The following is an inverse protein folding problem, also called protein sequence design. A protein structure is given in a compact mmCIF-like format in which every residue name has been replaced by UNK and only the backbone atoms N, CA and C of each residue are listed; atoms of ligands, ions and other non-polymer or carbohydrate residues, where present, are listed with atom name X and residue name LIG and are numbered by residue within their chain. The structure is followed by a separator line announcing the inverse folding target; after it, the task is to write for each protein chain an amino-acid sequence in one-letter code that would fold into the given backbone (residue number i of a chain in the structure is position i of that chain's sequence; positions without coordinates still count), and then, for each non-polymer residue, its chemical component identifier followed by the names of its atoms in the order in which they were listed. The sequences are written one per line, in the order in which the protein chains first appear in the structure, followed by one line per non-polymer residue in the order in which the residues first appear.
data_IF_342682932647
#
_entry.id   IF_342682932647
#
_cell.length_a   1.000
_cell.length_b   1.000
_cell.length_c   1.000
_cell.angle_alpha   90.00
_cell.angle_beta   90.00
_cell.angle_gamma   90.00
#
_symmetry.space_group_name_H-M   'P 1'
#
loop_
_entity.id
_entity.type
_entity.pdbx_description
1 polymer ?
#
# COMPACT_ATOMS: atom_id res chain seq x y z
N UNK A 1 6.24 -8.44 12.60
CA UNK A 1 5.07 -6.69 12.91
C UNK A 1 6.25 -6.07 13.90
N UNK A 2 6.84 -6.30 14.58
CA UNK A 2 7.35 -4.57 15.18
C UNK A 2 9.04 -4.08 14.49
N UNK A 3 8.93 -5.12 13.44
CA UNK A 3 10.28 -4.54 12.65
C UNK A 3 9.59 -4.32 11.29
N UNK A 4 8.72 -4.36 10.82
CA UNK A 4 7.64 -4.62 9.16
C UNK A 4 7.42 -3.15 9.20
N UNK A 5 8.13 -2.36 8.40
CA UNK A 5 8.00 -0.90 7.49
C UNK A 5 6.39 -0.26 6.91
N UNK A 6 5.65 0.17 6.58
CA UNK A 6 4.45 0.28 5.77
C UNK A 6 5.35 0.56 4.39
N UNK A 7 6.01 1.52 4.82
CA UNK A 7 7.02 1.71 3.14
C UNK A 7 7.47 0.02 2.81
N UNK A 8 8.20 -0.52 3.18
CA UNK A 8 8.99 -1.96 2.77
C UNK A 8 7.98 -3.01 2.33
N UNK A 9 6.81 -2.64 2.89
CA UNK A 9 5.13 -3.44 2.69
C UNK A 9 4.89 -3.25 1.42
N UNK A 10 4.70 -1.89 1.50
CA UNK A 10 4.40 -1.51 -0.25
C UNK A 10 5.47 -1.75 -1.00
N UNK A 11 6.86 -1.35 -0.83
CA UNK A 11 8.17 -1.33 -1.71
C UNK A 11 7.77 -2.74 -2.41
N UNK A 12 7.55 -3.97 -1.73
CA UNK A 12 7.70 -5.25 -2.00
C UNK A 12 6.48 -5.76 -3.14
N UNK A 13 5.13 -4.63 -3.05
CA UNK A 13 4.30 -5.16 -3.95
C UNK A 13 3.68 -6.28 -4.27
N UNK A 14 4.05 -7.21 -3.13
CA UNK A 14 3.61 -8.31 -3.18
C UNK A 14 2.23 -8.79 -3.86
N UNK A 15 1.74 -9.86 -4.97
CA UNK A 15 0.14 -9.51 -5.27
C UNK A 15 -0.83 -10.04 -3.10
N UNK A 16 -0.21 -10.91 -2.96
CA UNK A 16 -0.38 -11.39 -1.32
C UNK A 16 -0.83 -9.63 -0.37
N UNK A 17 0.19 -9.11 -0.72
CA UNK A 17 0.10 -7.52 0.57
C UNK A 17 -1.42 -7.46 0.68
N UNK A 18 -1.83 -7.20 2.48
CA UNK A 18 -2.87 -6.98 2.75
C UNK A 18 -2.83 -5.23 2.69
N UNK A 19 -2.16 -4.72 2.56
CA UNK A 19 -2.38 -3.12 2.73
C UNK A 19 -2.19 -2.40 1.45
N UNK A 20 -1.99 -3.09 0.46
CA UNK A 20 -2.33 -2.26 -0.36
C UNK A 20 -3.92 -2.09 -1.10
N UNK A 21 -4.61 -2.94 -0.85
CA UNK A 21 -6.15 -3.04 -1.25
C UNK A 21 -6.86 -2.06 -0.67
N UNK A 22 -6.36 -2.07 0.96
CA UNK A 22 -6.75 -1.05 2.43
C UNK A 22 -6.40 0.34 1.26
N UNK A 23 -5.39 0.84 1.04
CA UNK A 23 -5.27 1.95 0.72
C UNK A 23 -5.15 2.64 -0.42
N UNK A 24 -5.61 1.47 -1.47
CA UNK A 24 -6.23 1.92 -2.70
C UNK A 24 -7.94 2.06 -2.94
N UNK A 25 -8.43 1.33 -1.97
CA UNK A 25 -9.97 1.64 -1.47
C UNK A 25 -9.92 2.61 -0.97
N UNK A 26 -8.80 3.80 0.02
CA UNK A 26 -8.70 4.60 0.67
C UNK A 26 -8.49 5.90 -0.76
N UNK A 27 -7.96 5.76 -1.89
CA UNK A 27 -7.51 6.74 -2.53
C UNK A 27 -6.26 7.19 -2.35
N UNK A 28 -5.63 6.46 -1.47
CA UNK A 28 -4.02 6.90 -1.05
C UNK A 28 -3.15 7.22 -1.98
N UNK A 29 -2.66 8.07 -1.41
CA UNK A 29 -1.38 8.91 -2.50
C UNK A 29 0.53 8.17 -1.80
N UNK A 30 0.77 7.64 -2.66
CA UNK A 30 2.54 7.50 -2.30
C UNK A 30 3.53 8.90 -2.45
N UNK A 31 4.14 8.90 -1.52
CA UNK A 31 5.12 10.32 -1.83
C UNK A 31 6.39 9.49 -2.27
N UNK A 32 6.93 10.29 -2.90
CA UNK A 32 8.17 9.28 -3.04
C UNK A 32 9.05 10.72 -3.34
N UNK A 33 10.02 10.52 -2.62
CA UNK A 33 11.55 10.74 -2.27
C UNK A 33 12.75 10.18 -3.36
N UNK A 34 13.05 11.76 -3.83
CA UNK A 34 14.45 11.20 -5.23
C UNK A 34 15.30 12.41 -5.27
N UNK A 35 16.46 12.52 -5.63
CA UNK A 35 17.90 13.05 -5.67
C UNK A 35 17.11 14.22 -5.60
N UNK A 36 18.36 15.56 -5.04
CA UNK A 36 18.13 16.72 -5.07
C UNK A 36 16.91 17.41 -4.69
N UNK A 37 16.33 16.78 -4.04
CA UNK A 37 14.99 17.08 -2.91
C UNK A 37 13.61 16.96 -3.99
N UNK A 38 14.01 16.26 -5.03
CA UNK A 38 12.80 15.99 -6.15
C UNK A 38 11.80 15.09 -5.11
N UNK A 39 10.17 15.45 -5.77
CA UNK A 39 9.24 14.99 -5.36
C UNK A 39 8.05 14.65 -6.17
N UNK A 40 7.54 12.94 -6.36
CA UNK A 40 6.44 12.48 -7.12
C UNK A 40 5.59 12.01 -6.29
N UNK A 41 4.50 12.37 -6.61
CA UNK A 41 3.00 11.41 -6.33
C UNK A 41 2.84 10.56 -6.78
N UNK A 42 2.06 9.88 -6.55
CA UNK A 42 1.98 8.16 -7.19
C UNK A 42 0.63 7.86 -6.65
N UNK A 43 -0.73 7.90 -6.83
CA UNK A 43 -1.86 6.68 -6.99
C UNK A 43 -1.59 5.48 -6.43
N UNK A 44 -1.55 4.59 -4.88
CA UNK A 44 -1.74 3.06 -4.65
C UNK A 44 -2.29 2.44 -5.73
N UNK A 45 -3.71 2.92 -6.45
CA UNK A 45 -4.33 1.97 -7.08
C UNK A 45 -2.91 1.62 -8.40
N UNK A 46 -2.42 2.48 -9.06
CA UNK A 46 -1.51 2.10 -9.87
C UNK A 46 -0.81 1.35 -9.52
N UNK A 47 0.08 0.44 -8.78
CA UNK A 47 0.68 -0.20 -7.87
C UNK A 47 0.07 -1.67 -8.11
N UNK A 48 -1.41 -1.41 -7.81
CA UNK A 48 -2.38 -2.93 -8.22
C UNK A 48 -2.44 -3.70 -9.38
N UNK A 49 -2.31 -2.16 -10.40
CA UNK A 49 -1.88 -2.17 -12.25
C UNK A 49 -1.14 -2.86 -12.04
N UNK A 50 0.24 -3.02 -11.55
CA UNK A 50 1.37 -3.13 -11.79
C UNK A 50 2.85 -2.42 -12.40
N UNK A 51 2.77 -0.69 -12.17
CA UNK A 51 3.46 -0.04 -12.79
C UNK A 51 4.41 -0.27 -11.63
N UNK A 52 5.78 -0.07 -12.11
CA UNK A 52 7.07 0.32 -11.50
C UNK A 52 6.55 1.89 -11.07
N UNK A 53 7.28 1.01 -9.14
CA UNK A 53 6.84 2.99 -8.60
C UNK A 53 8.46 3.73 -8.31
N UNK A 54 9.22 3.00 -7.91
CA UNK A 54 10.71 3.49 -7.79
C UNK A 54 11.33 3.49 -8.83
N UNK A 55 12.05 4.74 -9.46
CA UNK A 55 13.29 5.09 -10.36
C UNK A 55 14.39 4.80 -9.32
N UNK A 56 15.72 4.13 -10.07
CA UNK A 56 16.97 4.80 -8.96
C UNK A 56 17.39 6.05 -8.61
N UNK A 57 17.71 5.75 -6.78
CA UNK A 57 18.07 6.98 -6.08
C UNK A 57 16.64 7.34 -5.95
N UNK A 58 15.30 6.47 -5.63
CA UNK A 58 13.99 7.26 -5.12
C UNK A 58 13.69 6.31 -3.78
N UNK A 59 13.43 6.71 -3.07
CA UNK A 59 13.04 6.02 -2.06
C UNK A 59 11.44 6.63 -1.38
N UNK A 60 10.59 5.58 -1.20
CA UNK A 60 9.20 5.95 -0.88
C UNK A 60 8.93 7.27 0.64
N UNK A 61 8.78 7.99 1.01
CA UNK A 61 8.92 8.75 2.11
C UNK A 61 7.58 8.73 2.48
N UNK A 62 6.19 8.86 2.60
CA UNK A 62 5.27 8.67 3.08
C UNK A 62 3.90 8.37 2.18
N UNK A 63 2.82 7.78 2.75
CA UNK A 63 1.65 7.56 2.03
C UNK A 63 0.86 9.11 2.92
N UNK A 64 0.25 9.56 2.08
CA UNK A 64 -0.95 10.41 2.21
C UNK A 64 -2.44 9.67 2.28
N UNK A 65 -3.33 9.43 3.12
CA UNK A 65 -4.66 8.87 3.57
C UNK A 65 -5.64 9.71 3.39
N UNK A 66 -6.61 10.17 2.71
CA UNK A 66 -7.24 11.39 3.21
C UNK A 66 -8.38 10.88 4.07
N UNK A 67 -8.77 11.87 4.92
CA UNK A 67 -10.06 11.31 5.91
C UNK A 67 -11.11 11.46 5.68
N UNK A 68 -11.80 10.36 5.73
CA UNK A 68 -13.19 9.87 5.30
C UNK A 68 -14.02 9.77 6.25
N UNK A 69 -15.16 10.47 5.95
CA UNK A 69 -16.29 10.26 7.02
C UNK A 69 -17.58 9.27 6.17
N UNK A 70 -17.09 7.67 6.18
CA UNK A 70 -17.88 6.52 5.77
C UNK A 70 -17.67 5.83 6.65
N UNK A 71 -18.22 4.76 6.39
CA UNK A 71 -17.68 3.57 7.25
C UNK A 71 -16.68 2.43 6.13
N UNK A 72 -15.90 2.02 6.83
CA UNK A 72 -14.55 1.35 6.09
C UNK A 72 -14.37 -0.25 6.85
N UNK A 73 -14.60 -0.96 5.81
CA UNK A 73 -14.28 -2.37 5.97
C UNK A 73 -13.14 -2.75 5.28
N UNK A 74 -12.27 -3.78 6.07
CA UNK A 74 -11.17 -5.12 5.59
C UNK A 74 -11.19 -6.40 6.05
N UNK A 75 -11.82 -7.43 4.98
CA UNK A 75 -11.58 -8.83 5.01
C UNK A 75 -10.36 -9.25 4.48
N UNK A 76 -9.73 -10.16 5.72
CA UNK A 76 -8.63 -11.14 4.80
C UNK A 76 -9.22 -12.37 5.14
N UNK A 77 -9.19 -13.51 3.69
CA UNK A 77 -9.63 -14.92 4.21
C UNK A 77 -8.63 -15.77 3.80
N UNK A 78 -8.27 -16.55 5.12
CA UNK A 78 -6.70 -17.55 5.31
C UNK A 78 -7.09 -18.62 5.20
N UNK A 79 -6.19 -19.35 4.31
CA UNK A 79 -6.59 -21.04 4.75
C UNK A 79 -6.16 -21.88 6.23
N UNK A 80 -6.34 -21.01 7.02
CA UNK A 80 -5.91 -21.51 8.17
C UNK A 80 -6.22 -20.13 9.61
N UNK A 81 -6.59 -20.88 10.47
CA UNK A 81 -6.73 -19.73 11.28
C UNK A 81 -5.52 -19.14 12.00
N UNK A 82 -5.23 -17.94 12.74
CA UNK A 82 -3.68 -17.70 13.03
C UNK A 82 -3.19 -16.55 12.10
N UNK A 83 -2.06 -16.47 12.04
CA UNK A 83 -1.30 -15.57 11.03
C UNK A 83 -0.46 -16.64 9.68
N UNK A 84 -1.31 -15.63 8.71
CA UNK A 84 -1.05 -16.64 7.27
C UNK A 84 -0.56 -15.30 6.32
N UNK A 85 -0.64 -15.71 4.91
CA UNK A 85 -0.67 -14.83 3.76
C UNK A 85 -2.40 -15.36 3.25
N UNK A 86 -2.77 -14.30 2.81
CA UNK A 86 -4.22 -14.01 2.48
C UNK A 86 -4.40 -15.01 1.37
N UNK A 87 -5.66 -15.73 1.55
CA UNK A 87 -5.80 -16.26 0.08
C UNK A 87 -6.50 -14.96 -1.25
N UNK A 88 -7.40 -14.49 -0.28
CA UNK A 88 -7.53 -12.96 -0.49
C UNK A 88 -8.18 -11.57 0.27
N UNK A 89 -7.90 -10.25 0.01
CA UNK A 89 -8.19 -9.49 0.74
C UNK A 89 -9.00 -8.52 0.51
N UNK A 90 -9.77 -8.06 1.26
CA UNK A 90 -10.79 -7.06 -0.01
C UNK A 90 -11.05 -5.84 1.20
N UNK A 91 -10.75 -4.78 0.67
CA UNK A 91 -11.31 -3.48 1.76
C UNK A 91 -12.64 -2.46 0.43
N UNK A 92 -13.26 -2.17 1.65
CA UNK A 92 -14.07 -0.93 1.14
C UNK A 92 -14.37 -0.25 1.83
N UNK A 93 -14.80 1.18 1.13
CA UNK A 93 -14.85 2.57 2.30
C UNK A 93 -16.28 3.04 1.76
#
# INVERSE_FOLDING_TARGET
RNAGTLGGNIASAAPTNDSLPVLAALEATLIIAGPGGARREVPVSHLLAGMEMLRPGELIGFVRVPLLHAPQVFLKATGRTGPGRATASVALV
#
